data_IF_070766019075
#
_entry.id   IF_070766019075
#
_cell.length_a   1.000
_cell.length_b   1.000
_cell.length_c   1.000
_cell.angle_alpha   90.00
_cell.angle_beta   90.00
_cell.angle_gamma   90.00
#
_symmetry.space_group_name_H-M   'P 1'
#
loop_
_entity.id
_entity.type
_entity.pdbx_description
1 polymer ?
#
# COMPACT_ATOMS: atom_id res chain seq x y z
N UNK A 1 7.21 4.39 8.96
CA UNK A 1 7.34 3.46 7.97
C UNK A 1 6.97 4.49 6.56
N UNK A 2 6.52 5.69 7.03
CA UNK A 2 6.40 6.82 6.00
C UNK A 2 8.11 7.25 5.11
N UNK A 3 8.60 7.09 6.33
CA UNK A 3 10.16 7.78 5.94
C UNK A 3 10.76 6.22 4.77
N UNK A 4 10.37 5.02 4.82
CA UNK A 4 10.64 3.96 4.11
C UNK A 4 10.33 4.51 2.29
N UNK A 5 8.61 4.84 2.90
CA UNK A 5 8.47 4.94 1.21
C UNK A 5 8.99 6.23 0.75
N UNK A 6 9.30 7.55 1.40
CA UNK A 6 9.65 8.53 1.37
C UNK A 6 11.10 8.03 0.10
N UNK A 7 12.12 7.81 1.06
CA UNK A 7 13.19 6.89 0.57
C UNK A 7 12.97 6.42 -0.88
N UNK A 8 12.20 5.45 -0.63
CA UNK A 8 12.36 4.56 -1.94
C UNK A 8 11.42 5.26 -3.02
N UNK A 9 11.04 6.46 -3.05
CA UNK A 9 10.70 7.49 -4.04
C UNK A 9 11.81 7.82 -4.50
N UNK A 10 12.59 8.75 -3.50
CA UNK A 10 13.40 9.57 -3.83
C UNK A 10 14.69 8.41 -4.87
N UNK A 11 14.87 7.29 -4.55
CA UNK A 11 15.59 6.26 -5.11
C UNK A 11 15.33 6.09 -6.16
N UNK A 12 14.20 5.63 -6.52
CA UNK A 12 13.34 5.41 -7.67
C UNK A 12 13.56 6.64 -9.07
N UNK A 13 13.41 7.69 -8.17
CA UNK A 13 13.43 8.96 -8.87
C UNK A 13 14.90 8.98 -9.66
N UNK A 14 16.23 9.02 -8.63
CA UNK A 14 17.10 9.40 -8.79
C UNK A 14 17.71 8.06 -10.23
N UNK A 15 17.43 6.91 -10.42
CA UNK A 15 17.44 5.58 -11.08
C UNK A 15 17.06 6.00 -12.32
N UNK A 16 15.73 6.67 -12.37
CA UNK A 16 15.10 6.92 -13.57
C UNK A 16 15.58 8.10 -14.24
N UNK A 17 16.29 9.20 -13.65
CA UNK A 17 17.03 10.39 -13.74
C UNK A 17 18.04 9.75 -14.58
N UNK A 18 19.14 8.91 -13.82
CA UNK A 18 19.84 8.33 -14.50
C UNK A 18 19.96 7.56 -15.79
N UNK A 19 18.85 6.74 -16.26
CA UNK A 19 18.25 5.86 -17.03
C UNK A 19 17.95 6.85 -18.43
N UNK A 20 17.47 8.01 -18.22
CA UNK A 20 16.93 9.04 -19.20
C UNK A 20 18.33 9.60 -19.41
N UNK A 21 19.30 10.01 -18.48
CA UNK A 21 20.75 10.61 -18.81
C UNK A 21 21.42 9.62 -19.88
N UNK A 22 21.68 8.62 -19.31
CA UNK A 22 22.25 7.72 -20.12
C UNK A 22 21.62 7.76 -21.28
N UNK A 23 20.50 7.14 -21.94
CA UNK A 23 19.86 6.64 -22.61
C UNK A 23 20.17 7.94 -23.30
N UNK A 24 19.92 8.98 -23.07
CA UNK A 24 19.51 10.41 -24.20
C UNK A 24 21.05 10.63 -24.58
N UNK A 25 22.10 11.20 -23.25
CA UNK A 25 23.56 11.35 -23.66
C UNK A 25 24.50 10.44 -23.72
N UNK A 26 24.44 9.25 -23.13
CA UNK A 26 25.44 8.28 -23.60
C UNK A 26 25.04 7.47 -24.57
N UNK A 27 23.38 7.13 -25.08
CA UNK A 27 22.76 6.30 -26.11
C UNK A 27 23.06 4.52 -25.38
N UNK A 28 22.94 4.72 -24.21
CA UNK A 28 23.58 3.27 -23.84
C UNK A 28 22.45 3.19 -22.64
N UNK A 29 21.77 2.40 -22.52
CA UNK A 29 20.62 1.81 -21.77
C UNK A 29 20.96 1.01 -20.85
N UNK A 30 21.28 1.02 -19.48
CA UNK A 30 21.73 -0.20 -18.77
C UNK A 30 20.08 -1.30 -18.82
N UNK A 31 19.97 -2.21 -18.68
CA UNK A 31 19.07 -2.79 -18.49
C UNK A 31 18.28 -3.43 -17.06
N UNK A 32 19.29 -2.64 -16.31
CA UNK A 32 18.57 -3.17 -14.88
C UNK A 32 18.00 -2.03 -14.27
N UNK A 33 18.12 -0.89 -14.97
CA UNK A 33 17.42 0.12 -14.23
C UNK A 33 16.13 0.40 -14.14
N UNK A 34 15.83 -0.09 -15.37
CA UNK A 34 14.20 -0.46 -15.73
C UNK A 34 13.70 -1.71 -14.45
N UNK A 35 14.22 -2.62 -14.78
CA UNK A 35 13.89 -3.66 -13.35
C UNK A 35 13.78 -3.45 -12.40
N UNK A 36 15.06 -2.37 -11.78
CA UNK A 36 14.93 -1.99 -10.52
C UNK A 36 14.28 -0.93 -9.93
N UNK A 37 14.28 0.06 -11.42
CA UNK A 37 12.65 0.79 -10.72
C UNK A 37 11.63 0.33 -10.72
N UNK A 38 11.59 -0.77 -11.68
CA UNK A 38 10.19 -0.70 -11.38
C UNK A 38 9.93 -1.91 -9.62
N UNK A 39 11.05 -2.92 -9.50
CA UNK A 39 10.93 -3.16 -8.45
C UNK A 39 10.98 -2.45 -7.24
N UNK A 40 11.50 -1.49 -7.18
CA UNK A 40 11.53 -0.31 -6.00
C UNK A 40 10.17 0.11 -5.79
N UNK A 41 9.39 0.60 -6.99
CA UNK A 41 8.36 0.79 -7.18
C UNK A 41 7.30 0.00 -7.06
N UNK A 42 6.82 -1.21 -6.99
CA UNK A 42 6.28 -2.00 -6.40
C UNK A 42 6.39 -1.91 -4.49
N UNK A 43 7.93 -2.35 -4.42
CA UNK A 43 7.66 -2.29 -2.90
C UNK A 43 7.32 -0.86 -2.42
N UNK A 44 7.59 0.38 -2.76
CA UNK A 44 7.27 1.74 -1.40
C UNK A 44 5.73 1.75 -2.32
N UNK A 45 5.15 1.49 -3.30
CA UNK A 45 3.53 1.31 -3.36
C UNK A 45 2.99 0.52 -2.73
N UNK A 46 3.14 -1.14 -2.59
CA UNK A 46 2.43 -1.63 -1.64
C UNK A 46 2.49 -1.44 0.13
N UNK A 47 3.83 -1.34 0.38
CA UNK A 47 4.29 -0.95 1.50
C UNK A 47 3.25 0.55 2.25
N UNK A 48 3.27 1.70 1.27
CA UNK A 48 2.63 2.57 1.42
C UNK A 48 1.10 2.41 1.31
N UNK A 49 0.65 1.44 0.56
CA UNK A 49 -1.01 1.39 0.78
C UNK A 49 -0.66 0.58 1.97
N UNK A 50 -0.28 0.11 2.68
CA UNK A 50 -0.51 -0.87 3.74
C UNK A 50 -0.58 0.37 5.08
N UNK A 51 0.42 1.45 4.91
CA UNK A 51 0.34 2.09 5.97
C UNK A 51 -0.46 3.46 5.59
N UNK A 52 -1.28 3.31 4.62
CA UNK A 52 -2.26 4.62 4.17
C UNK A 52 -3.92 3.42 4.60
N UNK A 53 -3.73 2.07 4.73
CA UNK A 53 -4.96 1.76 5.38
C UNK A 53 -4.85 1.45 6.83
N UNK A 54 -3.44 1.72 7.68
CA UNK A 54 -3.29 1.78 9.04
C UNK A 54 -3.74 3.43 9.67
N UNK A 55 -3.46 4.54 8.82
CA UNK A 55 -3.76 6.24 8.54
C UNK A 55 -5.27 6.42 8.65
N UNK A 56 -6.25 5.73 8.12
CA UNK A 56 -7.72 5.66 7.77
C UNK A 56 -7.36 6.70 6.25
N UNK A 57 -6.75 6.62 5.29
CA UNK A 57 -6.36 7.75 4.36
C UNK A 57 -7.77 7.02 3.12
N UNK A 58 -8.72 6.79 4.15
CA UNK A 58 -10.19 6.68 2.74
C UNK A 58 -10.93 8.42 3.04
N UNK A 59 -9.96 9.09 2.58
CA UNK A 59 -10.32 10.45 2.08
C UNK A 59 -12.04 10.61 1.20
N UNK A 60 -12.08 9.50 0.42
CA UNK A 60 -13.35 9.46 -0.17
C UNK A 60 -14.53 8.86 0.29
N UNK A 61 -14.34 8.36 1.70
CA UNK A 61 -15.24 7.73 2.28
C UNK A 61 -15.71 8.81 3.22
N UNK A 62 -14.88 9.96 4.22
CA UNK A 62 -14.90 10.69 4.81
C UNK A 62 -16.35 11.89 4.34
N UNK A 63 -16.02 11.99 2.88
CA UNK A 63 -16.65 13.06 2.29
C UNK A 63 -18.47 12.26 2.48
N UNK A 64 -18.35 10.95 1.98
CA UNK A 64 -19.93 10.19 2.13
C UNK A 64 -20.10 10.09 3.45
N UNK A 65 -19.49 10.06 4.09
CA UNK A 65 -19.90 10.26 5.76
C UNK A 65 -20.50 11.59 6.27
N UNK A 66 -20.19 12.88 5.80
CA UNK A 66 -21.10 13.36 5.68
C UNK A 66 -21.95 14.11 5.43
N UNK A 67 -22.45 13.42 4.75
CA UNK A 67 -23.93 13.55 3.58
C UNK A 67 -24.88 12.49 4.82
N UNK A 68 -24.25 11.00 4.87
CA UNK A 68 -25.32 10.07 5.49
C UNK A 68 -25.61 10.43 6.96
N UNK A 69 -26.88 10.25 7.06
CA UNK A 69 -27.26 10.36 8.04
C UNK A 69 -26.81 9.31 9.36
N UNK A 70 -26.81 9.09 11.04
CA UNK A 70 -25.51 9.13 11.46
C UNK A 70 -26.04 7.33 11.63
N UNK A 71 -27.49 6.85 11.69
CA UNK A 71 -27.63 5.30 11.77
C UNK A 71 -26.77 4.48 10.38
N UNK A 72 -26.61 5.04 9.29
CA UNK A 72 -25.98 4.50 8.80
C UNK A 72 -24.33 4.27 8.38
N UNK A 73 -23.63 5.61 9.27
CA UNK A 73 -22.33 5.81 9.35
C UNK A 73 -21.40 4.22 9.45
N UNK A 74 -21.90 3.80 11.27
CA UNK A 74 -21.17 2.41 11.82
C UNK A 74 -21.28 1.42 10.47
N UNK A 75 -22.67 1.25 9.69
CA UNK A 75 -22.50 0.03 8.91
C UNK A 75 -21.73 0.51 7.45
N UNK A 76 -21.53 1.67 7.05
CA UNK A 76 -20.78 1.43 5.84
C UNK A 76 -19.46 1.62 6.23
N UNK A 77 -19.19 1.81 7.24
CA UNK A 77 -17.36 1.97 7.63
C UNK A 77 -17.17 0.39 8.51
N UNK A 78 -18.14 -0.21 8.72
CA UNK A 78 -18.00 -2.08 8.77
C UNK A 78 -17.80 -2.69 7.01
N UNK A 79 -19.15 -2.12 6.45
CA UNK A 79 -18.80 -2.53 4.82
C UNK A 79 -17.42 -2.65 4.59
N UNK A 80 -16.86 -1.46 4.73
CA UNK A 80 -15.58 -0.70 4.03
C UNK A 80 -14.26 -1.94 4.35
N UNK A 81 -14.17 -1.72 5.68
CA UNK A 81 -13.06 -2.42 6.83
C UNK A 81 -13.12 -4.34 5.96
N UNK A 82 -14.43 -4.63 6.02
CA UNK A 82 -14.70 -6.12 5.57
C UNK A 82 -13.85 -6.16 3.93
N UNK A 83 -14.70 -5.22 3.17
CA UNK A 83 -13.87 -5.38 2.21
C UNK A 83 -12.43 -4.98 1.76
N UNK A 84 -11.99 -3.92 2.45
CA UNK A 84 -9.95 -4.09 3.06
C UNK A 84 -9.62 -5.34 3.07
N UNK A 85 -10.61 -6.21 4.19
CA UNK A 85 -10.09 -7.40 5.12
C UNK A 85 -10.27 -8.56 3.49
N UNK A 86 -11.54 -8.53 3.16
CA UNK A 86 -11.39 -9.34 1.91
C UNK A 86 -10.31 -9.41 0.34
N UNK A 87 -9.85 -8.19 0.33
CA UNK A 87 -9.12 -7.24 -0.61
C UNK A 87 -7.96 -8.18 -0.13
N UNK A 88 -7.27 -7.47 1.02
CA UNK A 88 -5.72 -7.93 1.49
C UNK A 88 -5.52 -9.47 2.07
N UNK A 89 -6.77 -10.43 1.98
CA UNK A 89 -6.82 -11.63 2.39
C UNK A 89 -6.23 -12.43 0.78
N UNK A 90 -7.49 -11.74 -0.06
CA UNK A 90 -7.10 -11.81 -1.72
C UNK A 90 -5.21 -11.96 -2.05
N UNK A 91 -4.81 -10.37 -1.59
CA UNK A 91 -3.15 -10.49 -1.80
C UNK A 91 -2.83 -11.59 -1.16
N UNK A 92 -2.80 -11.75 -0.21
CA UNK A 92 -2.11 -12.96 0.43
C UNK A 92 -2.03 -14.22 0.22
N UNK A 93 -3.01 -14.71 -0.64
CA UNK A 93 -3.89 -16.20 -1.06
C UNK A 93 -2.74 -16.13 -2.41
N UNK A 94 -3.45 -14.93 -3.53
CA UNK A 94 -2.61 -15.18 -4.47
C UNK A 94 -1.27 -14.59 -4.76
N UNK A 95 -0.97 -13.64 -4.06
CA UNK A 95 0.42 -13.02 -3.55
C UNK A 95 0.94 -14.52 -3.68
N UNK A 96 1.02 -15.14 -2.59
CA UNK A 96 1.54 -16.16 -1.86
C UNK A 96 2.09 -17.06 -3.14
N UNK A 97 0.86 -18.03 -3.75
CA UNK A 97 0.57 -18.46 -4.78
C UNK A 97 2.03 -18.20 -5.90
N UNK A 98 1.83 -17.01 -6.28
CA UNK A 98 3.23 -16.22 -7.06
C UNK A 98 4.47 -16.35 -6.38
N UNK A 99 4.68 -16.22 -5.61
CA UNK A 99 5.80 -16.16 -5.15
C UNK A 99 6.42 -17.39 -5.21
N UNK A 100 5.63 -18.65 -4.87
CA UNK A 100 6.20 -19.98 -4.76
C UNK A 100 6.05 -20.68 -6.45
N UNK A 101 5.02 -20.00 -7.28
CA UNK A 101 5.26 -20.19 -8.43
C UNK A 101 6.72 -19.59 -9.50
N UNK A 102 7.04 -18.67 -9.25
CA UNK A 102 8.21 -18.15 -10.23
C UNK A 102 9.22 -17.81 -8.53
N UNK A 103 9.51 -18.38 -7.70
CA UNK A 103 10.61 -18.65 -7.18
C UNK A 103 11.66 -18.86 -7.89
N UNK A 104 11.67 -20.53 -8.44
CA UNK A 104 12.78 -20.82 -9.26
C UNK A 104 13.01 -20.04 -10.84
N UNK A 105 12.24 -18.95 -11.15
CA UNK A 105 12.34 -17.85 -12.34
C UNK A 105 13.06 -16.66 -11.71
N UNK A 106 14.06 -16.66 -12.56
CA UNK A 106 15.39 -15.46 -12.34
C UNK A 106 15.07 -14.08 -13.78
N UNK A 107 14.70 -13.56 -13.12
CA UNK A 107 15.06 -12.16 -13.98
C UNK A 107 16.44 -11.86 -14.33
N UNK A 108 15.80 -12.08 -15.91
CA UNK A 108 17.66 -12.03 -16.69
C UNK A 108 18.82 -11.45 -16.57
N UNK A 109 18.46 -9.99 -16.42
CA UNK A 109 19.28 -8.83 -15.83
C UNK A 109 19.74 -8.79 -14.64
N UNK A 110 18.97 -8.83 -13.31
CA UNK A 110 18.94 -8.72 -11.98
C UNK A 110 19.90 -9.73 -11.50
N UNK A 111 19.75 -11.20 -12.23
CA UNK A 111 19.70 -12.46 -11.79
C UNK A 111 19.18 -12.83 -10.57
N UNK A 112 18.06 -11.83 -9.94
CA UNK A 112 17.31 -12.42 -8.83
C UNK A 112 16.24 -13.13 -8.91
N UNK A 113 15.63 -13.49 -8.35
CA UNK A 113 14.35 -14.56 -8.26
C UNK A 113 12.88 -13.36 -8.31
N UNK A 114 12.10 -13.97 -9.72
CA UNK A 114 11.00 -13.24 -10.08
C UNK A 114 10.49 -13.05 -9.06
N UNK A 115 10.13 -13.96 -7.63
CA UNK A 115 9.44 -13.51 -6.91
C UNK A 115 9.66 -12.44 -5.50
N UNK A 116 10.82 -11.73 -6.27
CA UNK A 116 11.16 -10.80 -5.21
C UNK A 116 10.18 -9.27 -5.64
N UNK A 117 9.81 -9.22 -6.62
CA UNK A 117 8.44 -9.02 -7.31
C UNK A 117 7.23 -8.89 -6.71
N UNK A 118 6.91 -10.22 -5.82
CA UNK A 118 5.76 -10.44 -5.73
C UNK A 118 5.55 -10.69 -4.00
N UNK A 119 6.74 -10.34 -3.80
CA UNK A 119 6.90 -10.49 -1.94
C UNK A 119 6.13 -9.44 -1.48
N UNK A 120 6.63 -7.94 -1.78
CA UNK A 120 5.79 -6.20 -1.62
C UNK A 120 4.06 -6.57 -1.18
N UNK A 121 3.53 -7.45 -2.63
CA UNK A 121 2.02 -7.83 -2.24
C UNK A 121 1.85 -8.69 -1.31
N UNK A 122 2.39 -9.73 -0.88
CA UNK A 122 2.52 -10.89 0.62
C UNK A 122 2.13 -9.73 1.71
N UNK A 123 3.76 -9.43 1.56
CA UNK A 123 3.82 -8.42 2.89
C UNK A 123 2.89 -7.31 3.44
N UNK A 124 2.56 -6.47 2.11
CA UNK A 124 1.41 -5.34 2.48
C UNK A 124 -0.05 -5.93 2.56
N UNK A 125 0.04 -7.04 2.40
CA UNK A 125 -1.28 -8.20 2.68
C UNK A 125 -1.35 -8.39 4.00
N UNK A 126 -0.69 -8.83 4.44
CA UNK A 126 -0.23 -9.21 5.71
C UNK A 126 -0.40 -8.45 6.58
N UNK A 127 0.23 -7.22 6.79
CA UNK A 127 -0.06 -5.89 7.48
C UNK A 127 -1.34 -5.28 7.17
N UNK A 128 -1.97 -5.18 5.47
CA UNK A 128 -3.59 -4.92 5.62
C UNK A 128 -4.33 -5.62 6.63
N UNK A 129 -4.20 -7.16 6.36
CA UNK A 129 -5.55 -7.56 6.91
C UNK A 129 -5.22 -7.71 8.39
N UNK A 130 -3.56 -7.50 9.34
CA UNK A 130 -3.96 -7.60 10.51
C UNK A 130 -4.38 -6.09 10.89
N UNK A 131 -4.05 -4.99 10.74
CA UNK A 131 -4.62 -3.91 10.36
C UNK A 131 -6.17 -3.62 10.31
N UNK A 132 -6.46 -4.04 9.33
CA UNK A 132 -8.22 -4.04 9.44
C UNK A 132 -8.98 -5.67 10.44
N UNK A 133 -8.21 -6.50 10.81
CA UNK A 133 -8.88 -7.30 11.48
C UNK A 133 -8.76 -6.46 13.14
N UNK A 134 -7.92 -6.23 13.47
CA UNK A 134 -7.70 -4.74 14.88
C UNK A 134 -8.41 -3.91 14.74
N UNK A 135 -9.58 -3.43 13.57
CA UNK A 135 -10.18 -2.08 13.50
C UNK A 135 -11.79 -2.97 13.74
N UNK A 136 -11.57 -4.02 13.01
CA UNK A 136 -13.17 -5.07 12.98
C UNK A 136 -13.38 -5.11 14.38
N UNK A 137 -12.03 -6.04 15.88
CA UNK A 137 -11.98 -7.04 16.47
C UNK A 137 -12.80 -4.91 17.50
N UNK A 138 -11.81 -3.89 17.76
CA UNK A 138 -12.42 -2.67 18.36
C UNK A 138 -13.51 -2.57 18.63
N UNK A 139 -14.16 -2.36 16.89
CA UNK A 139 -15.67 -1.93 17.35
C UNK A 139 -16.43 -2.81 17.66
N UNK A 140 -16.13 -4.38 17.22
CA UNK A 140 -17.02 -5.29 18.23
C UNK A 140 -16.90 -5.47 19.36
N UNK A 141 -15.50 -4.69 19.78
CA UNK A 141 -15.40 -4.35 21.92
C UNK A 141 -16.14 -3.26 21.80
N UNK A 142 -16.35 -2.50 21.04
CA UNK A 142 -17.54 -0.87 21.18
C UNK A 142 -16.80 -0.29 21.54
N UNK A 143 -15.24 -0.09 21.31
CA UNK A 143 -14.45 0.67 21.28
C UNK A 143 -14.55 2.20 20.41
N UNK A 144 -14.22 3.40 20.37
CA UNK A 144 -14.27 4.37 19.24
C UNK A 144 -12.97 4.35 18.62
N UNK A 145 -13.24 3.51 17.24
CA UNK A 145 -12.08 3.57 16.16
C UNK A 145 -11.57 4.71 15.86
N UNK A 146 -12.43 6.08 15.76
CA UNK A 146 -12.67 7.32 14.58
C UNK A 146 -12.30 8.70 15.24
N UNK A 147 -12.11 8.53 16.48
CA UNK A 147 -12.16 10.18 17.42
C UNK A 147 -10.62 10.98 16.73
N UNK A 148 -10.91 11.33 15.28
CA UNK A 148 -9.66 12.11 14.88
C UNK A 148 -10.54 13.44 15.63
N UNK A 149 -9.50 14.11 16.59
CA UNK A 149 -9.79 14.93 17.80
C UNK A 149 -10.09 16.09 16.57
N UNK A 150 -11.68 16.39 16.40
CA UNK A 150 -11.89 17.65 16.09
C UNK A 150 -11.55 18.98 16.92
N UNK A 151 -10.47 19.35 16.59
CA UNK A 151 -9.77 20.51 16.55
C UNK A 151 -11.42 21.70 17.50
N UNK A 152 -11.69 21.81 18.23
CA UNK A 152 -12.51 23.01 18.86
C UNK A 152 -13.00 24.10 18.46
N UNK A 153 -11.75 24.54 17.68
CA UNK A 153 -11.08 26.10 17.10
C UNK A 153 -11.82 26.32 15.86
N UNK A 154 -12.18 25.06 15.36
CA UNK A 154 -13.44 25.09 13.88
C UNK A 154 -14.73 24.94 13.71
N UNK A 155 -14.44 24.89 15.20
CA UNK A 155 -16.73 24.53 15.73
C UNK A 155 -16.97 26.23 15.65
N UNK A 156 -16.38 27.12 16.05
CA UNK A 156 -16.68 28.88 16.46
C UNK A 156 -16.38 30.01 15.82
N UNK A 157 -16.15 29.02 14.31
CA UNK A 157 -16.64 30.26 13.29
C UNK A 157 -17.48 30.35 12.51
#
# INVERSE_FOLDING_TARGET
>A
MLWLAGVGLVAMTVIVAYQVFMRFVMNASPPWTEAGSIMIMTWFIFLGAAVGVRENFHMGFDVLIYVLPAGAKPWLRAISDLCVFGFAFGMVFFGGELVIRYWSTRIPVLGLPTSFTYFPIVISGVLMCLFSLERILLRLAGEPVDDIPVDPTITEA
#
